data_IF_927844209147
#
_entry.id   IF_927844209147
#
_cell.length_a   1.000
_cell.length_b   1.000
_cell.length_c   1.000
_cell.angle_alpha   90.00
_cell.angle_beta   90.00
_cell.angle_gamma   90.00
#
_symmetry.space_group_name_H-M   'P 1'
#
loop_
_entity.id
_entity.type
_entity.pdbx_description
1 polymer ?
#
# COMPACT_ATOMS: atom_id res chain seq x y z
N UNK A 1 -25.76 -27.54 -24.50
CA UNK A 1 -26.19 -26.45 -23.19
C UNK A 1 -24.91 -26.46 -21.83
N UNK A 2 -24.34 -25.75 -21.66
CA UNK A 2 -23.24 -26.26 -20.50
C UNK A 2 -23.94 -25.40 -19.45
N UNK A 3 -24.15 -25.76 -18.10
CA UNK A 3 -24.27 -24.72 -16.85
C UNK A 3 -23.00 -24.26 -16.50
N UNK A 4 -23.60 -22.30 -16.60
CA UNK A 4 -22.67 -21.74 -15.65
C UNK A 4 -22.83 -21.88 -14.39
N UNK A 5 -21.43 -21.81 -13.53
CA UNK A 5 -21.41 -22.04 -12.16
C UNK A 5 -22.62 -21.01 -11.63
N UNK A 6 -23.04 -21.11 -10.88
CA UNK A 6 -23.70 -20.59 -9.58
C UNK A 6 -22.77 -19.85 -8.69
N UNK A 7 -23.16 -18.79 -8.56
CA UNK A 7 -22.33 -17.56 -7.25
C UNK A 7 -23.12 -18.29 -6.42
N UNK A 8 -22.36 -18.55 -5.30
CA UNK A 8 -22.88 -18.92 -3.87
C UNK A 8 -22.95 -17.17 -3.11
N UNK A 9 -24.63 -17.15 -3.41
CA UNK A 9 -24.79 -16.15 -2.42
C UNK A 9 -23.68 -16.49 -1.10
N UNK A 10 -23.62 -15.15 -0.70
CA UNK A 10 -23.27 -14.37 0.41
C UNK A 10 -24.13 -14.37 1.62
N UNK A 11 -23.95 -15.59 2.60
CA UNK A 11 -24.77 -15.79 3.31
C UNK A 11 -25.30 -14.50 4.18
N UNK A 12 -26.32 -13.90 4.67
CA UNK A 12 -27.11 -12.81 5.04
C UNK A 12 -27.01 -12.74 6.91
N UNK A 13 -25.81 -13.11 7.07
CA UNK A 13 -26.07 -13.02 8.58
C UNK A 13 -25.41 -12.54 9.27
N UNK A 14 -24.64 -11.00 8.91
CA UNK A 14 -24.29 -10.38 9.71
C UNK A 14 -24.90 -8.99 9.41
N UNK A 15 -25.44 -8.42 9.95
CA UNK A 15 -25.84 -6.99 10.44
C UNK A 15 -25.07 -5.88 11.18
N UNK A 16 -24.00 -6.10 10.12
CA UNK A 16 -22.70 -5.15 10.24
C UNK A 16 -23.10 -4.08 8.72
N UNK A 17 -23.21 -3.49 9.57
CA UNK A 17 -23.68 -2.08 8.06
C UNK A 17 -22.46 -1.93 7.91
N UNK A 18 -22.55 -2.30 6.79
CA UNK A 18 -21.32 -2.37 5.45
C UNK A 18 -21.19 -0.79 5.36
N UNK A 19 -20.44 -0.12 5.78
CA UNK A 19 -20.11 1.24 5.26
C UNK A 19 -20.00 1.16 3.55
N UNK A 20 -20.59 1.93 2.60
CA UNK A 20 -20.64 2.51 1.56
C UNK A 20 -19.27 2.67 1.62
N UNK A 21 -18.18 2.85 -0.22
CA UNK A 21 -17.31 3.14 -0.51
C UNK A 21 -17.40 5.10 0.07
N UNK A 22 -18.52 5.52 -0.44
CA UNK A 22 -18.95 6.70 0.09
C UNK A 22 -18.74 7.40 1.27
N UNK A 23 -19.33 6.36 1.93
CA UNK A 23 -19.39 7.21 3.79
C UNK A 23 -18.08 7.03 4.11
N UNK A 24 -17.16 5.99 3.58
CA UNK A 24 -16.10 5.76 4.24
C UNK A 24 -15.17 6.72 3.37
N UNK A 25 -15.38 7.49 2.50
CA UNK A 25 -14.57 8.62 1.95
C UNK A 25 -15.13 9.66 2.42
N UNK A 26 -16.19 9.64 3.00
CA UNK A 26 -16.24 11.39 3.81
C UNK A 26 -15.53 10.93 5.31
N UNK A 27 -15.20 10.17 5.64
CA UNK A 27 -14.40 10.14 6.92
C UNK A 27 -12.93 10.50 6.62
N UNK A 28 -12.75 10.30 5.70
CA UNK A 28 -10.98 10.69 4.88
C UNK A 28 -11.50 11.37 3.91
N UNK A 29 -11.16 12.95 3.62
CA UNK A 29 -11.52 14.03 2.85
C UNK A 29 -10.17 14.12 2.15
N UNK A 30 -10.19 14.03 0.66
CA UNK A 30 -9.04 14.34 -0.79
C UNK A 30 -7.92 14.84 0.41
N UNK A 31 -6.83 14.52 -0.27
CA UNK A 31 -5.40 14.99 -0.09
C UNK A 31 -5.88 16.45 -0.39
N UNK A 32 -6.28 17.34 -1.64
CA UNK A 32 -6.39 18.26 -1.75
C UNK A 32 -7.02 19.06 -0.66
N UNK A 33 -8.02 18.74 -0.57
CA UNK A 33 -8.65 19.28 0.73
C UNK A 33 -8.37 20.04 2.07
N UNK A 34 -6.93 19.69 1.97
CA UNK A 34 -6.16 19.75 3.28
C UNK A 34 -5.24 21.30 2.98
N UNK A 35 -5.56 22.20 1.84
CA UNK A 35 -5.05 23.17 1.78
C UNK A 35 -3.23 23.55 1.77
N UNK A 36 -3.08 22.41 1.64
CA UNK A 36 -1.29 22.22 1.92
C UNK A 36 -0.27 22.51 0.81
N UNK A 37 0.84 23.40 0.22
CA UNK A 37 1.59 23.13 -0.50
C UNK A 37 2.68 21.75 0.30
N UNK A 38 2.44 20.98 -1.11
CA UNK A 38 3.52 19.50 -0.97
C UNK A 38 4.61 20.37 -1.25
N UNK A 39 5.70 19.99 -0.50
CA UNK A 39 7.37 20.21 -0.99
C UNK A 39 7.85 19.72 -2.13
N UNK A 40 6.86 18.26 -2.42
CA UNK A 40 7.50 17.90 -3.83
C UNK A 40 6.47 16.39 -3.04
N UNK A 41 6.60 14.83 -4.24
CA UNK A 41 6.32 14.03 -4.65
C UNK A 41 7.36 12.63 -4.56
N UNK A 42 7.44 11.89 -4.10
CA UNK A 42 8.12 10.18 -4.13
C UNK A 42 7.06 9.19 -4.05
N UNK A 43 7.24 8.79 -5.60
CA UNK A 43 6.95 7.37 -5.88
C UNK A 43 8.03 6.42 -5.87
N UNK A 44 7.13 5.26 -4.97
CA UNK A 44 7.97 4.38 -4.48
C UNK A 44 7.79 2.67 -5.13
N UNK A 45 7.75 2.10 -5.67
CA UNK A 45 7.80 0.77 -7.02
C UNK A 45 8.06 -0.06 -5.21
N UNK A 46 7.62 -1.14 -4.90
CA UNK A 46 7.91 -1.95 -3.92
C UNK A 46 8.04 -3.28 -4.16
N UNK A 47 8.78 -4.05 -3.44
CA UNK A 47 9.09 -5.54 -3.15
C UNK A 47 8.49 -6.28 -2.03
N UNK A 48 8.22 -7.22 -1.99
CA UNK A 48 8.43 -8.23 -0.48
C UNK A 48 9.58 -9.10 -1.14
N UNK A 49 10.44 -9.14 -1.87
CA UNK A 49 12.08 -10.29 -1.94
C UNK A 49 12.52 -10.60 -1.19
N UNK A 50 13.16 -11.67 -0.59
CA UNK A 50 14.21 -11.55 0.69
C UNK A 50 14.90 -11.46 0.76
N UNK A 51 15.54 -10.79 -0.42
CA UNK A 51 17.14 -10.23 -0.99
C UNK A 51 17.04 -8.93 -0.30
N UNK A 52 18.42 -8.63 -0.34
CA UNK A 52 18.83 -7.31 0.46
C UNK A 52 18.72 -6.35 -0.26
N UNK A 53 19.32 -6.50 -1.69
CA UNK A 53 19.36 -5.26 -2.73
C UNK A 53 18.60 -6.30 -4.12
N UNK A 54 17.34 -5.61 -4.22
CA UNK A 54 16.12 -5.88 -4.64
C UNK A 54 15.65 -4.91 -5.82
N UNK A 55 16.19 -5.37 -7.27
CA UNK A 55 15.66 -5.12 -8.53
C UNK A 55 14.63 -4.28 -8.87
N UNK A 56 13.27 -4.89 -8.14
CA UNK A 56 12.02 -4.23 -8.50
C UNK A 56 11.51 -3.24 -6.88
N UNK A 57 12.51 -2.69 -6.68
CA UNK A 57 12.74 -1.39 -6.17
C UNK A 57 12.75 -0.18 -6.76
N UNK A 58 11.82 0.61 -7.26
CA UNK A 58 12.74 2.03 -7.74
C UNK A 58 12.18 3.43 -7.31
N UNK A 59 12.57 4.07 -7.22
CA UNK A 59 12.78 5.25 -6.74
C UNK A 59 12.45 6.87 -8.08
N UNK A 60 11.67 7.89 -7.54
CA UNK A 60 11.04 8.63 -8.72
C UNK A 60 10.96 9.94 -7.75
N UNK A 61 11.48 11.05 -7.68
CA UNK A 61 10.78 12.05 -7.14
C UNK A 61 10.28 13.23 -8.16
N UNK A 62 9.22 13.99 -7.58
CA UNK A 62 8.61 15.34 -8.23
C UNK A 62 8.77 16.05 -7.60
N UNK A 63 9.30 17.74 -7.79
CA UNK A 63 8.75 19.06 -7.27
C UNK A 63 7.64 19.45 -7.79
N UNK A 64 7.02 20.44 -7.19
CA UNK A 64 5.98 21.34 -7.77
C UNK A 64 6.16 22.23 -8.82
N UNK A 65 5.66 22.05 -10.00
CA UNK A 65 5.87 22.74 -11.18
C UNK A 65 7.20 21.87 -11.87
N UNK A 66 7.68 20.77 -11.66
CA UNK A 66 8.61 19.95 -12.38
C UNK A 66 7.63 19.37 -13.50
N UNK A 67 8.30 19.56 -14.46
CA UNK A 67 7.66 18.59 -15.45
C UNK A 67 7.76 17.25 -15.96
N UNK A 68 8.98 16.91 -15.26
CA UNK A 68 9.17 15.23 -15.33
C UNK A 68 9.95 14.59 -13.66
N UNK A 69 9.66 14.05 -13.60
CA UNK A 69 10.15 13.47 -11.83
C UNK A 69 11.66 13.42 -12.66
N UNK A 70 12.25 13.08 -10.97
CA UNK A 70 13.65 12.89 -10.88
C UNK A 70 13.63 11.18 -10.79
N UNK A 71 14.51 10.37 -11.52
CA UNK A 71 14.69 9.04 -11.17
C UNK A 71 16.13 9.02 -10.12
N UNK A 72 15.38 8.57 -8.67
CA UNK A 72 16.48 8.34 -7.71
C UNK A 72 16.90 7.17 -7.44
N UNK A 73 18.51 7.54 -7.98
CA UNK A 73 19.46 5.77 -8.00
C UNK A 73 20.06 5.73 -6.55
N UNK A 74 20.21 4.11 -6.52
CA UNK A 74 20.45 3.70 -4.95
C UNK A 74 22.03 4.29 -5.11
N UNK A 75 22.19 4.18 -3.70
CA UNK A 75 23.50 4.79 -2.95
C UNK A 75 24.53 3.83 -3.38
N UNK A 76 24.85 2.57 -3.52
CA UNK A 76 25.96 2.05 -3.36
C UNK A 76 25.89 0.76 -4.50
N UNK A 77 24.82 0.65 -4.79
CA UNK A 77 24.41 -0.65 -5.67
C UNK A 77 23.54 -0.29 -6.83
N UNK A 78 23.45 -1.20 -7.68
CA UNK A 78 22.95 -0.99 -8.89
C UNK A 78 21.10 -1.40 -8.53
N UNK A 79 20.55 -1.56 -7.06
CA UNK A 79 20.06 -2.03 -6.54
C UNK A 79 19.66 -1.32 -5.14
N UNK A 80 18.05 -1.04 -5.03
CA UNK A 80 18.05 -0.97 -3.45
C UNK A 80 17.80 -1.91 -2.45
N UNK A 81 18.37 -1.40 -1.02
CA UNK A 81 17.60 -2.35 -0.11
C UNK A 81 16.61 -1.11 0.54
N UNK A 82 15.28 -1.90 1.18
CA UNK A 82 14.91 -1.11 1.81
C UNK A 82 15.45 -0.26 3.27
N UNK A 83 16.13 -0.92 3.40
CA UNK A 83 17.09 -0.12 4.64
C UNK A 83 17.74 1.16 4.03
N UNK A 84 18.06 1.29 2.46
CA UNK A 84 18.63 2.18 1.51
C UNK A 84 17.21 3.41 1.57
N UNK A 85 16.31 2.76 0.93
CA UNK A 85 14.63 3.18 1.16
C UNK A 85 14.26 4.26 2.63
N UNK A 86 14.67 3.50 3.62
CA UNK A 86 14.45 3.96 4.74
C UNK A 86 15.58 5.19 4.91
N UNK A 87 16.48 5.41 4.80
CA UNK A 87 17.35 6.32 4.88
C UNK A 87 17.56 7.51 4.34
N UNK A 88 17.03 6.93 2.26
CA UNK A 88 16.32 8.25 2.00
C UNK A 88 15.81 9.38 2.40
N UNK A 89 14.42 7.99 2.64
CA UNK A 89 13.01 8.79 3.52
C UNK A 89 13.46 9.61 4.77
N UNK A 90 14.28 9.04 5.80
CA UNK A 90 14.42 9.78 6.97
C UNK A 90 15.85 10.95 6.33
N UNK A 91 16.31 11.17 5.29
CA UNK A 91 17.17 12.32 4.75
C UNK A 91 15.88 13.49 4.68
N UNK A 92 15.27 13.10 3.76
CA UNK A 92 14.04 14.03 2.76
C UNK A 92 13.35 14.65 4.09
N UNK A 93 13.35 13.87 4.80
CA UNK A 93 12.47 14.31 6.37
C UNK A 93 13.15 15.63 7.31
N UNK A 94 14.22 15.39 7.31
CA UNK A 94 15.23 16.43 8.04
C UNK A 94 15.30 18.14 6.87
N UNK A 95 15.15 17.43 5.42
CA UNK A 95 15.24 18.72 4.44
C UNK A 95 13.74 19.68 4.21
N UNK A 96 12.83 19.08 4.72
CA UNK A 96 11.11 19.20 3.99
C UNK A 96 11.14 20.66 5.11
N UNK A 97 10.57 21.61 4.97
CA UNK A 97 10.24 22.76 5.33
C UNK A 97 9.10 22.11 6.40
N UNK A 98 8.49 22.86 7.74
CA UNK A 98 7.73 22.95 7.95
C UNK A 98 6.71 23.31 7.48
N UNK A 99 5.50 22.82 7.84
CA UNK A 99 4.04 22.83 7.41
C UNK A 99 4.07 23.18 5.38
N UNK A 100 4.90 22.16 5.09
CA UNK A 100 5.07 21.75 3.71
C UNK A 100 5.53 19.87 3.39
N UNK A 101 4.81 19.43 4.01
CA UNK A 101 5.36 18.10 3.82
C UNK A 101 5.43 17.52 2.85
N UNK A 102 6.52 16.38 2.65
CA UNK A 102 6.70 15.28 1.37
C UNK A 102 5.35 14.62 0.99
N UNK A 103 5.18 14.23 0.05
CA UNK A 103 3.83 13.04 -0.27
C UNK A 103 4.65 12.41 -0.77
N UNK A 104 4.35 10.99 -0.43
CA UNK A 104 5.64 9.71 -0.36
C UNK A 104 4.27 8.42 -0.72
N UNK A 105 4.38 8.29 -2.14
CA UNK A 105 3.41 6.99 -2.38
C UNK A 105 4.33 5.58 -2.93
N UNK A 106 3.84 4.38 -2.08
CA UNK A 106 4.43 3.60 -1.92
C UNK A 106 3.45 2.14 -2.71
N UNK A 107 4.14 1.51 -3.26
CA UNK A 107 3.10 0.72 -4.12
C UNK A 107 2.68 -0.67 -3.40
N UNK A 108 2.31 -1.04 -2.14
CA UNK A 108 1.77 -1.92 -1.73
C UNK A 108 0.72 -1.56 -0.85
N UNK A 109 0.22 -2.99 -0.25
CA UNK A 109 -1.11 -2.68 0.60
C UNK A 109 -0.79 -2.59 1.99
N UNK A 110 -1.49 -1.26 2.75
CA UNK A 110 -0.74 -0.42 3.94
C UNK A 110 -1.24 -1.59 5.23
N UNK A 111 -2.48 -1.90 4.63
CA UNK A 111 -3.21 -3.28 5.92
C UNK A 111 -3.78 -4.13 5.31
N UNK A 112 -4.78 -5.01 6.00
CA UNK A 112 -5.39 -5.62 5.42
C UNK A 112 -6.88 -5.54 5.24
N UNK A 113 -8.05 -6.00 4.54
CA UNK A 113 -9.40 -5.88 5.06
C UNK A 113 -9.58 -5.84 6.44
N UNK A 114 -10.40 -4.87 6.61
CA UNK A 114 -11.16 -4.76 8.13
C UNK A 114 -12.34 -4.24 8.29
N UNK A 115 -13.16 -3.36 7.22
CA UNK A 115 -13.81 -2.98 7.88
C UNK A 115 -15.30 -3.69 6.99
N UNK A 116 -15.23 -4.75 6.76
CA UNK A 116 -16.17 -6.03 6.25
C UNK A 116 -16.18 -6.47 7.36
N UNK A 117 -15.64 -7.14 7.94
CA UNK A 117 -15.72 -7.77 9.63
C UNK A 117 -15.25 -7.18 10.82
N UNK A 118 -15.18 -5.60 10.85
CA UNK A 118 -14.48 -5.05 11.95
C UNK A 118 -13.12 -5.64 12.64
N UNK A 119 -12.82 -6.39 11.52
CA UNK A 119 -11.30 -7.06 12.42
C UNK A 119 -10.54 -7.69 11.02
N UNK A 120 -9.26 -7.64 11.62
CA UNK A 120 -7.97 -7.81 10.26
C UNK A 120 -8.29 -9.15 10.33
N UNK A 121 -8.44 -9.82 11.24
CA UNK A 121 -8.25 -11.47 11.53
C UNK A 121 -9.95 -12.04 12.58
N UNK A 122 -10.70 -12.27 11.87
CA UNK A 122 -12.16 -12.52 12.00
C UNK A 122 -11.68 -13.76 12.83
N UNK A 123 -12.75 -14.01 14.05
CA UNK A 123 -12.41 -14.84 15.14
C UNK A 123 -11.10 -15.30 15.91
N UNK A 124 -10.31 -14.22 15.91
CA UNK A 124 -9.01 -14.21 16.62
C UNK A 124 -9.44 -13.09 17.51
N UNK A 125 -9.13 -13.33 18.80
CA UNK A 125 -9.41 -12.27 20.17
C UNK A 125 -8.27 -11.47 20.10
N UNK A 126 -7.20 -12.21 19.55
CA UNK A 126 -5.71 -11.22 19.42
C UNK A 126 -5.71 -10.47 18.07
N UNK A 127 -6.46 -10.25 17.36
CA UNK A 127 -6.69 -9.37 16.18
C UNK A 127 -6.00 -7.80 16.66
N UNK A 128 -5.67 -7.39 15.79
CA UNK A 128 -5.30 -5.89 16.02
C UNK A 128 -5.68 -5.11 16.32
N UNK A 129 -6.34 -3.91 16.82
CA UNK A 129 -7.48 -2.92 16.99
C UNK A 129 -7.65 -2.07 15.69
N UNK A 130 -6.39 -1.96 15.36
CA UNK A 130 -6.00 -0.71 14.05
C UNK A 130 -4.69 -1.49 13.17
N UNK A 131 -4.67 -0.42 12.03
CA UNK A 131 -3.52 -0.50 11.10
C UNK A 131 -1.76 -0.30 12.41
N UNK A 132 -1.90 0.93 13.46
CA UNK A 132 -0.96 0.85 13.80
C UNK A 132 -0.03 -0.64 14.70
N UNK A 133 -1.60 -0.91 15.19
CA UNK A 133 -1.26 -2.17 16.28
C UNK A 133 -0.69 -3.65 14.44
N UNK A 134 -1.40 -3.85 13.90
CA UNK A 134 -1.23 -4.86 12.98
C UNK A 134 0.21 -4.39 12.24
N UNK A 135 1.03 -3.58 11.85
CA UNK A 135 2.08 -2.99 11.53
C UNK A 135 3.14 -3.45 13.00
N UNK A 136 2.92 -3.35 13.93
CA UNK A 136 3.74 -3.48 15.22
C UNK A 136 3.91 -5.15 15.38
N UNK A 137 2.30 -6.13 14.98
CA UNK A 137 2.38 -7.45 15.20
C UNK A 137 2.60 -7.97 14.17
N UNK A 138 3.30 -7.36 12.75
CA UNK A 138 3.89 -8.11 11.62
C UNK A 138 5.16 -7.91 12.10
N UNK A 139 5.60 -6.90 12.20
CA UNK A 139 7.43 -6.85 12.92
C UNK A 139 7.84 -7.76 13.82
N UNK A 140 6.59 -7.94 15.05
CA UNK A 140 7.17 -9.17 15.95
C UNK A 140 7.15 -10.34 15.35
N UNK A 141 6.40 -11.04 15.11
CA UNK A 141 6.34 -12.20 14.37
C UNK A 141 7.24 -12.49 13.26
N UNK A 142 8.10 -11.34 13.25
CA UNK A 142 9.29 -11.72 11.80
C UNK A 142 10.42 -11.23 13.13
N UNK A 143 10.62 -10.79 14.03
CA UNK A 143 11.66 -10.50 14.65
C UNK A 143 12.80 -11.41 14.42
N UNK A 144 14.06 -10.66 13.69
CA UNK A 144 14.99 -11.39 13.43
C UNK A 144 15.50 -11.97 12.03
N UNK A 145 14.17 -11.67 11.01
CA UNK A 145 14.10 -11.76 9.70
C UNK A 145 14.87 -10.49 9.22
N UNK A 146 15.84 -10.73 8.35
CA UNK A 146 16.90 -9.85 7.59
C UNK A 146 15.89 -8.67 6.91
N UNK A 147 16.04 -7.49 6.59
CA UNK A 147 16.07 -6.77 5.73
C UNK A 147 14.62 -6.38 5.28
N UNK A 148 13.69 -6.26 6.24
CA UNK A 148 12.35 -6.01 6.61
C UNK A 148 11.49 -7.49 5.96
N UNK A 149 12.25 -8.43 5.98
CA UNK A 149 11.52 -9.37 5.31
C UNK A 149 10.23 -9.89 5.98
N UNK A 150 8.86 -10.24 5.60
CA UNK A 150 7.78 -9.99 6.65
C UNK A 150 7.31 -11.74 6.21
N UNK A 151 8.51 -12.54 5.71
CA UNK A 151 7.19 -13.57 4.81
C UNK A 151 6.72 -14.83 6.76
N UNK A 152 7.47 -14.61 7.81
CA UNK A 152 7.11 -15.24 8.70
C UNK A 152 5.40 -15.13 9.24
N UNK A 153 4.83 -14.42 9.47
CA UNK A 153 3.82 -14.16 8.97
C UNK A 153 2.81 -15.80 8.83
N UNK A 154 2.93 -16.11 7.10
CA UNK A 154 2.47 -17.46 6.68
C UNK A 154 2.87 -18.62 7.06
N UNK A 155 3.66 -18.92 8.15
CA UNK A 155 4.35 -19.40 8.62
C UNK A 155 4.14 -19.62 9.75
N UNK A 156 3.59 -18.44 11.08
CA UNK A 156 3.30 -18.65 12.28
C UNK A 156 2.09 -19.54 12.49
N UNK A 157 1.95 -19.75 13.34
CA UNK A 157 0.83 -20.98 13.84
C UNK A 157 -0.31 -20.50 14.33
N UNK A 158 -1.09 -19.01 14.73
CA UNK A 158 -2.01 -18.52 14.25
C UNK A 158 -2.37 -18.00 13.27
N UNK A 159 -1.46 -16.97 12.90
CA UNK A 159 -1.60 -15.77 11.89
C UNK A 159 -1.79 -16.49 10.18
N UNK A 160 -0.76 -17.56 10.26
CA UNK A 160 -0.76 -18.54 8.92
C UNK A 160 -1.59 -19.24 8.80
N UNK A 161 -2.76 -19.21 9.29
CA UNK A 161 -4.19 -19.83 9.22
C UNK A 161 -4.99 -18.86 8.54
N UNK A 162 -5.16 -17.56 7.98
CA UNK A 162 -5.23 -16.51 7.26
C UNK A 162 -4.95 -16.50 6.01
N UNK A 163 -3.68 -16.81 5.64
CA UNK A 163 -2.84 -16.85 4.49
C UNK A 163 -2.71 -17.99 3.22
N UNK A 164 -3.20 -18.06 2.64
CA UNK A 164 -3.69 -18.70 1.33
C UNK A 164 -1.88 -18.62 1.06
N UNK A 165 -0.82 -18.96 1.37
CA UNK A 165 1.00 -18.89 1.31
C UNK A 165 1.32 -20.30 1.01
N UNK A 166 2.70 -20.58 0.42
CA UNK A 166 3.50 -21.60 0.15
C UNK A 166 3.64 -21.80 2.19
N UNK A 167 4.42 -23.54 2.19
CA UNK A 167 3.98 -24.93 1.32
C UNK A 167 2.70 -25.17 1.57
N UNK A 168 1.86 -24.49 2.45
CA UNK A 168 0.24 -24.89 2.63
C UNK A 168 -0.61 -24.23 2.09
N UNK A 169 -1.16 -24.50 1.02
CA UNK A 169 -2.06 -24.11 0.12
C UNK A 169 -3.69 -23.88 0.81
N UNK A 170 -3.52 -24.86 1.95
CA UNK A 170 -4.80 -24.88 2.68
C UNK A 170 -4.95 -24.54 3.78
N UNK A 171 -5.69 -22.52 4.11
CA UNK A 171 -4.94 -22.05 5.19
C UNK A 171 -7.31 -22.38 5.74
N UNK A 172 -7.12 -22.52 6.94
CA UNK A 172 -8.57 -22.94 7.34
C UNK A 172 -9.69 -21.96 7.54
N UNK A 173 -8.81 -20.72 7.52
CA UNK A 173 -9.20 -19.28 7.72
C UNK A 173 -9.26 -18.74 7.14
N UNK A 174 -8.66 -18.79 5.93
CA UNK A 174 -8.60 -18.30 4.67
C UNK A 174 -9.93 -17.74 3.61
N UNK A 175 -10.10 -16.61 3.93
CA UNK A 175 -11.30 -15.88 2.93
C UNK A 175 -10.49 -15.20 1.91
N UNK A 176 -11.38 -14.70 0.78
CA UNK A 176 -10.70 -14.22 -0.34
C UNK A 176 -11.44 -12.58 0.02
N UNK A 177 -11.41 -12.17 1.11
CA UNK A 177 -11.42 -10.61 1.62
C UNK A 177 -10.31 -9.60 0.70
N UNK A 178 -11.40 -8.25 0.49
CA UNK A 178 -11.15 -7.28 -0.50
C UNK A 178 -11.10 -6.00 0.52
N UNK A 179 -10.41 -5.22 0.57
CA UNK A 179 -11.11 -3.71 1.10
C UNK A 179 -11.47 -2.59 -0.09
N UNK A 180 -11.67 -1.82 0.33
CA UNK A 180 -13.14 -1.49 -0.42
C UNK A 180 -11.76 -0.26 -1.48
N UNK A 181 -10.72 -0.24 -1.09
CA UNK A 181 -9.73 0.33 -2.30
C UNK A 181 -9.70 -0.99 -3.83
N UNK A 182 -9.35 -1.76 -3.15
CA UNK A 182 -9.35 -2.93 -3.99
C UNK A 182 -11.17 -3.19 -4.78
N UNK A 183 -12.06 -2.83 -4.01
CA UNK A 183 -13.26 -3.34 -4.83
C UNK A 183 -13.67 -2.11 -5.80
N UNK A 184 -12.85 -0.51 -5.31
CA UNK A 184 -13.12 0.49 -6.16
C UNK A 184 -12.31 0.41 -7.42
N UNK A 185 -11.09 -0.10 -7.03
CA UNK A 185 -9.97 -0.25 -8.39
C UNK A 185 -10.96 -1.75 -9.40
N UNK A 186 -11.69 -2.36 -8.92
CA UNK A 186 -12.20 -3.77 -9.82
C UNK A 186 -13.09 -3.31 -10.18
N UNK A 187 -14.05 -1.94 -10.00
CA UNK A 187 -15.11 -1.68 -10.77
C UNK A 187 -14.29 -0.22 -11.76
N UNK A 188 -13.03 0.21 -11.28
CA UNK A 188 -12.56 0.81 -12.74
C UNK A 188 -11.87 -0.51 -13.50
N UNK A 189 -11.95 -1.57 -13.62
CA UNK A 189 -11.37 -2.24 -14.73
C UNK A 189 -10.43 -2.90 -14.16
N UNK A 190 -9.58 -2.87 -13.33
CA UNK A 190 -8.30 -3.66 -12.61
C UNK A 190 -8.74 -4.06 -11.09
N UNK A 191 -8.30 -5.56 -10.76
CA UNK A 191 -8.66 -6.26 -9.57
C UNK A 191 -7.55 -6.10 -8.53
N UNK A 192 -6.98 -5.43 -8.19
CA UNK A 192 -5.56 -6.20 -7.11
C UNK A 192 -5.88 -7.79 -6.91
N UNK A 193 -4.79 -8.01 -6.30
CA UNK A 193 -5.28 -9.57 -5.86
C UNK A 193 -5.32 -9.15 -4.13
N UNK A 194 -6.31 -9.97 -3.46
CA UNK A 194 -6.54 -10.19 -2.36
C UNK A 194 -5.24 -10.34 -1.56
N UNK A 195 -5.01 -9.59 0.05
CA UNK A 195 -3.65 -9.07 0.68
C UNK A 195 -3.87 -10.45 1.58
N UNK A 196 -4.96 -11.46 1.55
CA UNK A 196 -4.48 -12.53 2.39
C UNK A 196 -3.87 -13.92 1.45
N UNK A 197 -3.60 -13.37 -0.06
CA UNK A 197 -3.30 -14.39 -0.83
C UNK A 197 -1.62 -14.09 -1.12
N UNK A 198 -1.08 -15.13 -1.11
CA UNK A 198 0.67 -14.99 -0.77
C UNK A 198 0.77 -16.32 -1.93
N UNK A 199 0.24 -16.03 -2.94
CA UNK A 199 0.22 -17.39 -3.83
C UNK A 199 0.32 -16.71 -5.41
N UNK A 200 0.86 -17.02 -6.65
CA UNK A 200 0.71 -16.35 -7.88
C UNK A 200 1.94 -15.02 -7.99
N UNK A 201 1.99 -14.81 -9.38
CA UNK A 201 2.96 -14.25 -9.66
C UNK A 201 2.20 -12.49 -9.09
N UNK A 202 0.95 -12.43 -9.22
CA UNK A 202 0.57 -11.36 -8.87
C UNK A 202 0.00 -10.79 -7.18
N UNK A 203 1.27 -12.16 -6.31
CA UNK A 203 0.29 -11.56 -5.32
C UNK A 203 1.23 -10.50 -4.76
N UNK A 204 0.78 -9.55 -3.47
CA UNK A 204 1.15 -8.40 -2.87
C UNK A 204 0.95 -8.53 -1.36
N UNK A 205 0.35 -9.42 -1.13
CA UNK A 205 1.20 -9.85 0.37
C UNK A 205 2.63 -10.02 0.82
N UNK A 206 3.46 -10.90 0.00
CA UNK A 206 4.84 -10.76 0.42
C UNK A 206 5.52 -9.43 0.93
N UNK A 207 4.70 -8.08 -0.50
CA UNK A 207 5.55 -7.08 -0.10
C UNK A 207 4.62 -6.17 0.45
N UNK A 208 3.60 -6.32 0.88
CA UNK A 208 2.67 -5.82 2.04
C UNK A 208 3.06 -6.18 3.46
N UNK A 209 3.55 -7.39 3.44
CA UNK A 209 4.26 -7.54 5.10
C UNK A 209 5.54 -7.02 5.19
N UNK A 210 6.16 -6.62 4.60
CA UNK A 210 7.56 -6.07 3.87
C UNK A 210 7.49 -4.80 4.11
N UNK A 211 6.80 -3.89 3.80
CA UNK A 211 6.08 -2.90 3.58
C UNK A 211 5.70 -2.10 4.97
N UNK A 212 4.69 -3.19 5.92
CA UNK A 212 4.00 -2.83 7.21
C UNK A 212 5.41 -3.08 8.44
N UNK A 213 6.59 -3.75 7.85
CA UNK A 213 7.40 -3.43 9.14
C UNK A 213 7.98 -2.64 8.36
N UNK A 214 8.36 -1.83 7.27
CA UNK A 214 9.11 -0.93 7.34
C UNK A 214 8.00 0.33 7.55
N UNK A 215 7.00 0.34 7.27
CA UNK A 215 6.52 1.22 7.79
C UNK A 215 6.07 1.26 9.75
N UNK A 216 6.15 0.32 10.17
CA UNK A 216 6.57 0.43 11.73
C UNK A 216 7.76 1.21 12.03
N UNK A 217 8.71 0.85 11.37
CA UNK A 217 10.05 1.12 11.77
C UNK A 217 10.67 2.70 11.50
N UNK A 218 9.78 3.09 10.60
CA UNK A 218 9.94 4.38 9.83
C UNK A 218 8.95 5.35 10.78
N UNK A 219 7.97 4.84 11.91
CA UNK A 219 6.85 6.16 12.65
C UNK A 219 7.59 5.39 13.66
N UNK A 220 8.70 4.70 14.37
CA UNK A 220 9.27 4.61 15.35
C UNK A 220 10.62 6.01 15.26
N UNK A 221 11.33 6.04 14.04
CA UNK A 221 12.01 6.76 13.69
C UNK A 221 11.78 8.46 13.61
N UNK A 222 10.45 8.72 12.83
CA UNK A 222 10.13 10.15 12.88
C UNK A 222 8.78 10.66 13.93
N UNK A 223 7.96 9.40 14.69
CA UNK A 223 7.23 10.04 15.57
C UNK A 223 5.95 10.67 14.84
N UNK A 224 5.89 11.69 15.48
CA UNK A 224 4.68 12.95 14.91
C UNK A 224 5.20 13.59 13.88
N UNK A 225 6.42 13.38 13.10
CA UNK A 225 6.85 14.25 11.75
C UNK A 225 6.52 12.92 10.47
N UNK A 226 5.96 12.13 10.67
CA UNK A 226 5.40 10.93 9.63
C UNK A 226 3.34 10.90 10.32
N UNK A 227 2.95 10.89 9.25
CA UNK A 227 1.74 10.48 8.90
C UNK A 227 1.41 9.29 8.02
N UNK A 228 0.55 8.58 8.29
CA UNK A 228 0.34 7.74 6.79
C UNK A 228 -1.60 7.41 6.67
N UNK A 229 -1.67 8.15 5.43
CA UNK A 229 -2.99 8.30 5.65
C UNK A 229 -3.30 6.94 4.42
N UNK A 230 -4.76 6.56 4.63
CA UNK A 230 -5.90 7.37 5.76
C UNK A 230 -5.81 6.96 7.28
N UNK A 231 -4.85 6.00 7.67
CA UNK A 231 -4.87 5.88 8.96
C UNK A 231 -4.27 6.83 10.21
N UNK A 232 -3.95 7.90 9.72
CA UNK A 232 -3.61 9.01 10.43
C UNK A 232 -4.93 10.15 10.29
N UNK A 233 -5.40 10.95 10.96
CA UNK A 233 -6.16 12.20 10.66
C UNK A 233 -5.27 13.27 10.47
N UNK A 234 -5.04 13.85 9.34
CA UNK A 234 -4.46 15.22 8.69
C UNK A 234 -4.45 16.37 9.05
N UNK A 235 -6.11 16.57 9.36
CA UNK A 235 -6.15 17.73 10.12
C UNK A 235 -5.61 17.51 11.28
N UNK A 236 -4.95 16.84 12.39
CA UNK A 236 -5.03 17.10 13.82
C UNK A 236 -3.00 17.01 13.72
N UNK A 237 -2.73 16.40 12.75
CA UNK A 237 -1.31 16.28 12.26
C UNK A 237 -0.27 16.96 11.92
N UNK A 238 -0.92 17.64 10.90
CA UNK A 238 -0.07 18.78 9.73
C UNK A 238 0.82 19.43 10.03
N UNK A 239 0.76 20.37 11.41
CA UNK A 239 2.20 21.66 11.53
C UNK A 239 3.21 20.77 12.05
N UNK A 240 3.34 19.67 12.34
CA UNK A 240 4.81 19.39 12.32
C UNK A 240 4.85 17.99 11.71
N UNK A 241 4.20 17.59 10.64
CA UNK A 241 4.76 16.67 9.26
C UNK A 241 5.27 16.87 8.58
N UNK A 242 6.45 15.76 8.35
CA UNK A 242 7.70 16.26 7.38
C UNK A 242 7.65 14.91 6.13
N UNK A 243 6.50 13.80 6.58
CA UNK A 243 6.30 12.84 5.56
C UNK A 243 4.76 12.58 5.57
N UNK A 244 3.93 12.69 4.73
CA UNK A 244 2.70 11.66 4.11
C UNK A 244 3.00 10.50 3.15
N UNK A 245 2.65 9.68 4.11
CA UNK A 245 2.98 8.65 3.45
C UNK A 245 1.18 8.04 2.76
N UNK A 246 1.20 7.59 1.30
CA UNK A 246 -0.05 7.15 0.68
C UNK A 246 0.53 5.51 -0.19
N UNK A 247 -0.55 5.10 0.32
CA UNK A 247 -1.02 4.11 -0.76
C UNK A 247 -1.39 3.92 -1.73
N UNK A 248 -0.50 3.61 -2.95
CA UNK A 248 -0.57 3.57 -4.78
C UNK A 248 -0.65 2.61 -4.69
N UNK A 249 -1.53 2.71 -6.39
CA UNK A 249 -1.43 1.66 -7.46
C UNK A 249 -1.57 1.87 -8.34
N UNK A 250 -0.27 1.92 -9.07
CA UNK A 250 -0.07 2.39 -10.65
C UNK A 250 -0.54 1.96 -11.71
N UNK A 251 -1.41 1.00 -11.69
CA UNK A 251 -2.13 0.32 -12.82
C UNK A 251 -3.32 0.75 -12.67
N UNK A 252 -3.89 1.21 -10.99
CA UNK A 252 -5.33 1.70 -11.44
C UNK A 252 -5.41 3.43 -12.50
N UNK A 253 -4.41 4.41 -12.16
CA UNK A 253 -4.50 5.39 -12.35
C UNK A 253 -4.51 5.29 -14.49
N UNK A 254 -3.71 4.45 -14.97
CA UNK A 254 -4.09 4.18 -16.21
C UNK A 254 -5.03 3.46 -17.02
N UNK A 255 -5.97 2.36 -15.96
CA UNK A 255 -7.15 1.81 -16.30
C UNK A 255 -8.30 2.91 -16.54
N UNK A 256 -8.13 3.79 -15.41
CA UNK A 256 -8.85 5.10 -15.25
C UNK A 256 -9.41 5.99 -16.26
N UNK A 257 -7.53 6.13 -16.49
CA UNK A 257 -7.62 6.91 -18.14
C UNK A 257 -7.91 5.76 -19.24
N UNK A 258 -8.48 5.15 -19.14
CA UNK A 258 -8.97 4.09 -20.59
C UNK A 258 -7.62 3.40 -20.87
N UNK A 259 -6.50 3.41 -20.62
CA UNK A 259 -5.18 2.72 -20.90
C UNK A 259 -5.05 1.52 -20.08
N UNK A 260 -3.97 0.83 -20.88
CA UNK A 260 -3.97 -0.76 -20.14
C UNK A 260 -2.02 -1.20 -20.53
N UNK A 261 -2.31 -0.95 -19.30
CA UNK A 261 -0.51 -0.72 -19.50
C UNK A 261 0.14 -2.48 -19.60
N UNK A 262 0.80 -2.12 -20.76
CA UNK A 262 1.77 -3.17 -21.06
C UNK A 262 2.80 -3.64 -20.51
N UNK A 263 4.04 -4.17 -20.02
CA UNK A 263 5.12 -3.76 -19.88
C UNK A 263 6.29 -3.06 -20.66
N UNK A 264 6.46 -3.09 -22.10
CA UNK A 264 6.92 -2.65 -22.68
C UNK A 264 6.26 -0.99 -23.54
N UNK A 265 4.80 -0.57 -23.26
CA UNK A 265 4.62 0.47 -23.19
C UNK A 265 4.58 1.31 -21.91
N UNK A 266 4.64 0.78 -20.62
CA UNK A 266 4.10 1.78 -19.85
C UNK A 266 5.61 2.40 -19.62
N UNK A 267 6.63 1.46 -20.06
CA UNK A 267 8.27 2.55 -19.46
C UNK A 267 8.10 3.42 -20.81
N UNK A 268 7.17 3.41 -21.99
CA UNK A 268 7.45 4.79 -22.76
C UNK A 268 6.82 5.85 -22.75
N UNK A 269 7.53 7.42 -22.57
CA UNK A 269 7.06 8.29 -22.53
C UNK A 269 5.52 8.82 -23.37
N UNK A 270 5.53 8.52 -24.12
CA UNK A 270 4.57 8.72 -24.87
C UNK A 270 3.74 8.21 -24.09
N UNK A 271 3.54 6.93 -23.59
CA UNK A 271 2.27 6.38 -23.18
C UNK A 271 1.93 6.76 -21.79
N UNK A 272 3.00 7.18 -21.20
CA UNK A 272 3.13 8.12 -19.91
C UNK A 272 2.81 9.46 -19.68
N UNK A 273 2.79 10.75 -21.17
CA UNK A 273 2.22 11.90 -21.52
C UNK A 273 0.87 11.66 -21.40
N UNK A 274 0.64 10.66 -22.41
CA UNK A 274 -1.07 10.06 -22.81
C UNK A 274 -1.72 9.97 -20.99
N UNK A 275 -1.57 9.20 -20.56
CA UNK A 275 -1.79 9.18 -19.14
C UNK A 275 -2.00 10.55 -18.64
N UNK A 276 -0.86 11.19 -18.49
CA UNK A 276 -0.61 12.52 -17.94
C UNK A 276 -1.79 13.61 -18.28
N UNK A 277 -1.93 13.56 -19.75
CA UNK A 277 -2.92 14.67 -20.39
C UNK A 277 -4.19 14.39 -20.59
N UNK A 278 -4.39 12.94 -20.20
CA UNK A 278 -6.01 12.73 -19.30
C UNK A 278 -6.62 13.37 -18.00
N UNK A 279 -5.03 13.47 -17.30
CA UNK A 279 -5.32 13.63 -15.64
C UNK A 279 -5.30 15.02 -15.56
N UNK A 280 -4.64 16.08 -16.27
CA UNK A 280 -4.54 17.46 -16.77
C UNK A 280 -5.76 18.02 -17.50
N UNK A 281 -6.61 17.38 -17.98
CA UNK A 281 -7.44 17.76 -18.69
C UNK A 281 -9.16 17.83 -18.01
N UNK A 282 -8.86 16.72 -17.07
CA UNK A 282 -10.28 16.33 -16.37
C UNK A 282 -10.10 16.76 -14.55
N UNK A 283 -9.14 17.80 -14.92
CA UNK A 283 -8.92 18.73 -13.38
C UNK A 283 -9.25 20.19 -13.72
#
# INVERSE_FOLDING_TARGET
>A
MRNAPTINRIDDRHDATTKSLDEVMRDYPPLDTFGHSWSGFVGIDWSGAKAQFIAGIQLAMARPGSAVPDTILPPQKRQWSRQDVMRFLLDQAKQVPAGAPLLVGIDFAFAHPFVDCGSYFPDCDQSPPNAAALWRLVDEVNEGAPHFYGGGMFQHPVWGAYYLAPPHYHAPRYTSRRRLTEIAAKAAGRSPSPTFKAVGADNVSTGSMAGMRFIHHLRERLGTQLAVWPFDDLRQCLPGVRLVLVEIFPSYYFYRAGMVPVKQAAAQADFLNQALGFYNSAG
#
